data_IF_438338221115
#
_entry.id   IF_438338221115
#
_cell.length_a   1.000
_cell.length_b   1.000
_cell.length_c   1.000
_cell.angle_alpha   90.00
_cell.angle_beta   90.00
_cell.angle_gamma   90.00
#
_symmetry.space_group_name_H-M   'P 1'
#
loop_
_entity.id
_entity.type
_entity.pdbx_description
1 polymer ?
#
# COMPACT_ATOMS: atom_id res chain seq x y z
N UNK A 1 12.51 2.65 -26.81
CA UNK A 1 11.79 1.99 -25.57
C UNK A 1 10.32 2.21 -26.81
N UNK A 2 9.36 1.41 -26.90
CA UNK A 2 8.19 0.82 -27.69
C UNK A 2 7.72 1.70 -27.44
N UNK A 3 6.66 2.48 -28.58
CA UNK A 3 5.47 3.44 -28.36
C UNK A 3 4.57 2.54 -27.50
N UNK A 4 4.10 1.44 -28.05
CA UNK A 4 2.93 0.64 -26.87
C UNK A 4 3.08 0.99 -25.45
N UNK A 5 4.40 0.71 -24.91
CA UNK A 5 5.12 0.36 -23.56
C UNK A 5 5.01 2.04 -22.61
N UNK A 6 5.81 2.74 -23.83
CA UNK A 6 5.32 4.01 -22.99
C UNK A 6 3.76 4.86 -23.24
N UNK A 7 2.86 3.84 -23.67
CA UNK A 7 1.61 4.72 -23.73
C UNK A 7 0.74 3.89 -22.78
N UNK A 8 0.91 2.34 -22.30
CA UNK A 8 0.76 1.55 -21.12
C UNK A 8 1.06 2.29 -19.89
N UNK A 9 2.40 2.51 -19.88
CA UNK A 9 2.95 2.97 -18.47
C UNK A 9 2.48 4.32 -18.42
N UNK A 10 2.07 5.63 -18.89
CA UNK A 10 1.23 6.50 -19.04
C UNK A 10 0.14 6.45 -18.33
N UNK A 11 -1.17 5.40 -18.94
CA UNK A 11 -2.28 5.05 -18.36
C UNK A 11 -2.20 4.50 -17.09
N UNK A 12 -1.09 3.70 -17.23
CA UNK A 12 -0.69 3.04 -15.51
C UNK A 12 -0.66 4.39 -14.76
N UNK A 13 0.06 4.94 -14.90
CA UNK A 13 0.16 5.95 -14.26
C UNK A 13 -0.59 7.11 -13.81
N UNK A 14 -1.64 7.61 -14.65
CA UNK A 14 -2.55 7.94 -14.26
C UNK A 14 -3.67 7.24 -13.86
N UNK A 15 -4.12 5.98 -13.76
CA UNK A 15 -4.45 5.75 -12.65
C UNK A 15 -4.35 5.23 -11.77
N UNK A 16 -2.77 5.15 -11.30
CA UNK A 16 -2.30 5.05 -9.79
C UNK A 16 -2.77 6.74 -9.26
N UNK A 17 -1.95 7.40 -10.17
CA UNK A 17 -1.85 9.05 -9.77
C UNK A 17 -3.76 9.41 -8.70
N UNK A 18 -4.82 9.01 -9.71
CA UNK A 18 -6.01 8.93 -9.61
C UNK A 18 -6.67 8.19 -7.85
N UNK A 19 -5.88 6.70 -7.74
CA UNK A 19 -5.83 6.13 -6.83
C UNK A 19 -5.19 6.94 -5.50
N UNK A 20 -4.03 6.81 -5.36
CA UNK A 20 -3.26 7.67 -4.31
C UNK A 20 -3.75 9.00 -4.25
N UNK A 21 -4.42 9.82 -5.43
CA UNK A 21 -4.95 11.21 -4.52
C UNK A 21 -6.44 10.73 -3.92
N UNK A 22 -6.84 10.36 -4.29
CA UNK A 22 -8.19 9.50 -3.80
C UNK A 22 -8.20 8.97 -2.36
N UNK A 23 -6.74 8.35 -1.86
CA UNK A 23 -6.38 7.96 -0.25
C UNK A 23 -5.77 9.29 -0.23
N UNK A 24 -5.19 9.71 -0.50
CA UNK A 24 -4.58 10.93 0.11
C UNK A 24 -5.38 11.89 0.75
N UNK A 25 -6.36 12.82 -0.37
CA UNK A 25 -7.94 13.37 0.29
C UNK A 25 -8.21 13.02 1.39
N UNK A 26 -8.93 11.52 1.24
CA UNK A 26 -9.93 10.81 2.40
C UNK A 26 -8.86 10.66 3.70
N UNK A 27 -7.56 10.25 3.60
CA UNK A 27 -6.96 10.29 4.58
C UNK A 27 -6.76 11.79 5.06
N UNK A 28 -6.25 12.61 4.63
CA UNK A 28 -5.81 13.82 5.47
C UNK A 28 -7.30 14.55 6.22
N UNK A 29 -8.16 14.50 5.06
CA UNK A 29 -9.23 15.11 5.50
C UNK A 29 -10.40 14.25 6.35
N UNK A 30 -10.70 13.30 6.27
CA UNK A 30 -11.19 12.37 7.42
C UNK A 30 -11.24 11.83 8.44
N UNK A 31 -9.79 10.92 7.80
CA UNK A 31 -9.35 9.82 9.02
C UNK A 31 -8.56 10.38 9.30
N UNK A 32 -7.62 10.68 9.51
CA UNK A 32 -6.53 11.34 10.29
C UNK A 32 -7.27 12.28 11.40
N UNK A 33 -7.87 13.36 11.12
CA UNK A 33 -8.50 14.50 12.18
C UNK A 33 -9.73 13.53 13.28
N UNK A 34 -10.61 12.09 12.49
CA UNK A 34 -11.12 11.41 13.01
C UNK A 34 -10.30 10.48 14.13
N UNK A 35 -9.31 9.86 13.88
CA UNK A 35 -8.62 8.96 14.44
C UNK A 35 -7.84 9.57 15.57
N UNK A 36 -7.24 10.96 15.10
CA UNK A 36 -6.20 11.68 16.12
C UNK A 36 -7.78 12.14 17.39
N UNK A 37 -8.98 12.18 16.89
CA UNK A 37 -10.02 12.93 17.83
C UNK A 37 -10.22 11.46 19.21
N UNK A 38 -10.35 10.90 18.01
CA UNK A 38 -10.83 9.61 18.88
C UNK A 38 -9.73 9.04 19.77
N UNK A 39 -8.57 9.31 19.32
CA UNK A 39 -7.30 8.35 19.95
C UNK A 39 -7.25 9.55 20.89
N UNK A 40 -6.86 11.11 21.21
CA UNK A 40 -7.19 12.39 21.88
C UNK A 40 -8.35 12.20 23.05
N UNK A 41 -9.27 12.14 22.82
CA UNK A 41 -10.41 12.02 23.56
C UNK A 41 -10.81 10.79 24.38
N UNK A 42 -10.38 9.53 23.87
CA UNK A 42 -10.77 7.91 24.69
C UNK A 42 -10.04 7.32 24.99
N UNK A 43 -8.65 7.06 23.78
CA UNK A 43 -7.27 6.72 25.03
C UNK A 43 -6.37 8.07 25.60
N UNK A 44 -6.56 8.78 25.25
CA UNK A 44 -5.38 9.85 26.52
C UNK A 44 -6.23 10.32 27.41
N UNK A 45 -7.32 10.92 26.88
CA UNK A 45 -8.11 12.04 27.90
C UNK A 45 -7.45 12.86 28.34
N UNK A 46 -7.67 13.15 29.63
CA UNK A 46 -6.74 14.33 30.33
C UNK A 46 -5.75 13.86 31.01
N UNK A 47 -4.64 12.74 29.97
CA UNK A 47 -3.93 12.38 30.44
C UNK A 47 -2.30 13.53 30.40
N UNK A 48 -1.60 14.19 31.31
CA UNK A 48 -0.36 14.76 31.03
C UNK A 48 0.08 14.20 29.93
N UNK A 49 0.98 14.71 28.60
CA UNK A 49 1.49 14.22 27.73
C UNK A 49 2.98 13.66 27.74
N UNK A 50 3.51 13.53 29.55
CA UNK A 50 5.03 13.08 29.73
C UNK A 50 5.17 11.15 29.70
N UNK A 51 5.77 10.75 29.27
CA UNK A 51 5.68 9.51 28.69
C UNK A 51 5.86 8.49 29.25
N UNK A 52 5.92 8.45 30.64
CA UNK A 52 5.89 6.89 31.33
C UNK A 52 4.07 7.33 31.89
N UNK A 53 3.85 7.86 32.40
CA UNK A 53 1.90 8.12 32.64
C UNK A 53 1.41 7.78 31.35
N UNK A 54 1.42 8.41 30.82
CA UNK A 54 0.97 8.27 29.26
C UNK A 54 1.12 6.50 28.59
N UNK A 55 2.32 6.42 28.23
CA UNK A 55 2.17 4.96 28.45
C UNK A 55 1.75 3.96 29.14
N UNK A 56 1.63 3.93 30.25
CA UNK A 56 0.93 3.15 31.05
C UNK A 56 -0.54 3.35 31.46
N UNK A 57 -1.25 4.63 31.27
CA UNK A 57 -2.30 4.62 30.76
C UNK A 57 -2.80 4.10 29.88
N UNK A 58 -2.16 4.02 28.51
CA UNK A 58 -2.41 3.27 27.50
C UNK A 58 -2.68 1.70 27.34
N UNK A 59 -1.96 1.09 28.63
CA UNK A 59 -1.88 0.20 28.65
C UNK A 59 -3.09 -0.56 29.53
N UNK A 60 -4.18 0.30 29.98
CA UNK A 60 -5.47 -0.10 30.72
C UNK A 60 -5.92 -1.08 29.74
N UNK A 61 -6.95 -1.89 30.16
CA UNK A 61 -7.63 -3.32 29.86
C UNK A 61 -8.54 -2.44 28.50
N UNK A 62 -8.72 -1.17 29.16
CA UNK A 62 -9.97 -0.67 28.42
C UNK A 62 -9.64 0.05 26.59
N UNK A 63 -8.88 1.22 27.48
CA UNK A 63 -7.32 1.64 26.55
C UNK A 63 -6.86 1.07 25.83
N UNK A 64 -6.16 0.05 26.11
CA UNK A 64 -5.43 -0.96 25.40
C UNK A 64 -6.25 -1.69 24.17
N UNK A 65 -7.26 -1.79 24.28
CA UNK A 65 -8.69 -2.56 23.80
C UNK A 65 -9.03 -1.51 22.57
N UNK A 66 -8.84 -0.39 22.95
CA UNK A 66 -9.44 0.82 22.08
C UNK A 66 -8.11 0.61 20.78
N UNK A 67 -6.82 0.99 21.92
CA UNK A 67 -6.05 0.97 20.63
C UNK A 67 -5.77 0.39 20.16
N UNK A 68 -5.89 -0.76 20.16
CA UNK A 68 -6.24 -2.12 19.37
C UNK A 68 -6.64 -1.70 18.32
N UNK A 69 -7.88 -1.81 18.68
CA UNK A 69 -9.01 -1.34 17.56
C UNK A 69 -9.18 -0.28 16.44
N UNK A 70 -8.55 0.70 17.03
CA UNK A 70 -7.85 1.85 16.03
C UNK A 70 -6.21 1.30 15.50
N UNK A 71 -5.39 0.55 15.99
CA UNK A 71 -4.60 0.23 15.39
C UNK A 71 -4.97 -0.60 14.63
N UNK A 72 -5.75 -1.69 14.21
CA UNK A 72 -6.71 -2.62 13.38
C UNK A 72 -7.25 -1.61 12.10
N UNK A 73 -7.98 -0.56 12.40
CA UNK A 73 -8.66 0.17 11.47
C UNK A 73 -8.14 1.03 10.44
N UNK A 74 -6.54 1.33 11.10
CA UNK A 74 -5.53 1.79 10.39
C UNK A 74 -5.10 0.77 9.45
N UNK A 75 -4.41 -0.54 9.93
CA UNK A 75 -3.98 -1.29 9.58
C UNK A 75 -5.34 -1.25 8.10
N UNK A 76 -6.26 -1.97 8.17
CA UNK A 76 -7.07 -2.17 7.12
C UNK A 76 -7.61 -1.08 6.13
N UNK A 77 -7.33 0.24 6.49
CA UNK A 77 -6.98 1.20 5.51
C UNK A 77 -6.07 1.04 4.51
N UNK A 78 -4.55 1.09 5.60
CA UNK A 78 -3.44 0.90 4.78
C UNK A 78 -3.20 -0.30 3.84
N UNK A 79 -3.73 -1.65 4.23
CA UNK A 79 -4.54 -2.54 3.45
C UNK A 79 -5.37 -2.81 2.10
N UNK A 80 -6.25 -1.81 2.08
CA UNK A 80 -7.13 -1.27 1.37
C UNK A 80 -6.60 -0.65 0.27
N UNK A 81 -5.77 0.81 0.54
CA UNK A 81 -4.92 1.75 0.04
C UNK A 81 -4.12 0.47 -0.93
N UNK A 82 -3.17 -0.51 -0.49
CA UNK A 82 -2.07 -1.16 -1.22
C UNK A 82 -3.32 -2.42 -2.51
N UNK A 83 -4.28 -2.34 -1.96
CA UNK A 83 -5.49 -3.58 -3.04
C UNK A 83 -5.74 -3.10 -3.81
N UNK A 84 -6.03 -1.60 -4.07
CA UNK A 84 -6.26 -0.28 -4.82
C UNK A 84 -5.16 -0.42 -5.51
N UNK A 85 -4.13 0.05 -5.27
CA UNK A 85 -2.70 0.10 -5.86
C UNK A 85 -2.37 -0.82 -6.95
N UNK A 86 -2.18 -2.01 -6.35
CA UNK A 86 -1.87 -3.52 -7.34
C UNK A 86 -2.82 -3.39 -8.03
N UNK A 87 -4.00 -3.65 -7.41
CA UNK A 87 -5.24 -4.09 -9.24
C UNK A 87 -5.42 -3.17 -10.24
N UNK A 88 -4.89 -1.58 -9.78
CA UNK A 88 -4.85 -0.79 -10.65
C UNK A 88 -3.68 -0.90 -11.91
N UNK A 89 -2.41 -1.23 -11.13
CA UNK A 89 -1.50 -1.55 -11.98
C UNK A 89 -1.38 -3.11 -12.70
N UNK A 90 -2.26 -4.31 -11.92
CA UNK A 90 -2.66 -5.44 -13.16
C UNK A 90 -2.88 -5.46 -13.70
N UNK A 91 -4.73 -4.37 -13.59
CA UNK A 91 -5.48 -4.25 -14.76
C UNK A 91 -4.98 -3.19 -16.06
N UNK A 92 -4.23 -2.25 -15.45
CA UNK A 92 -3.48 -1.32 -16.59
C UNK A 92 -2.84 -2.09 -17.14
N UNK A 93 -1.39 -3.21 -16.98
CA UNK A 93 -1.00 -4.40 -17.53
C UNK A 93 -2.08 -5.31 -19.04
N UNK A 94 -3.25 -5.52 -18.19
CA UNK A 94 -3.98 -6.44 -18.97
C UNK A 94 -4.49 -5.87 -20.30
N UNK A 95 -3.78 -4.16 -20.41
CA UNK A 95 -4.48 -3.30 -21.04
C UNK A 95 -5.95 -2.58 -21.18
N UNK A 96 -6.33 -2.97 -19.74
CA UNK A 96 -7.84 -1.90 -19.30
C UNK A 96 -7.57 -0.56 -19.03
N UNK A 97 -8.68 0.04 -18.97
CA UNK A 97 -8.96 1.32 -18.53
C UNK A 97 -9.65 1.66 -17.60
N UNK A 98 -9.18 1.13 -16.04
CA UNK A 98 -10.38 0.81 -15.07
C UNK A 98 -10.62 2.30 -14.33
N UNK A 99 -11.87 2.87 -14.71
CA UNK A 99 -12.58 3.58 -13.57
C UNK A 99 -12.28 3.42 -12.13
N UNK A 100 -12.02 4.74 -11.08
CA UNK A 100 -12.29 4.37 -10.15
C UNK A 100 -12.61 3.93 -9.36
N UNK A 101 -13.72 3.58 -9.51
CA UNK A 101 -14.88 3.19 -8.84
C UNK A 101 -14.88 1.65 -9.23
N UNK A 102 -14.60 1.20 -10.37
CA UNK A 102 -14.15 -0.51 -10.38
C UNK A 102 -12.69 -0.87 -10.00
N UNK A 103 -11.95 0.02 -9.53
CA UNK A 103 -10.78 -0.51 -8.87
C UNK A 103 -10.94 -0.67 -7.29
N UNK A 104 -11.77 0.54 -6.95
CA UNK A 104 -11.96 0.37 -5.36
C UNK A 104 -12.53 -0.33 -5.24
N UNK A 105 -13.94 -1.09 -5.73
CA UNK A 105 -14.96 -2.37 -6.08
C UNK A 105 -14.24 -3.63 -6.07
N UNK A 106 -13.27 -3.78 -7.17
CA UNK A 106 -12.46 -5.08 -6.92
C UNK A 106 -11.56 -5.20 -6.05
N UNK A 107 -10.77 -4.18 -5.73
CA UNK A 107 -10.12 -4.09 -4.70
C UNK A 107 -10.44 -4.58 -3.28
N UNK A 108 -11.69 -4.65 -3.10
CA UNK A 108 -12.34 -5.12 -2.14
C UNK A 108 -12.42 -6.45 -1.88
N UNK A 109 -12.71 -7.58 -2.95
CA UNK A 109 -12.38 -9.02 -2.93
C UNK A 109 -10.84 -9.36 -2.48
N UNK A 110 -9.88 -8.38 -2.66
CA UNK A 110 -8.30 -8.35 -2.50
C UNK A 110 -8.62 -8.42 -0.43
N UNK A 111 -9.03 -8.45 0.03
CA UNK A 111 -9.09 -8.20 1.30
C UNK A 111 -9.72 -9.23 1.83
N UNK A 112 -10.32 -10.31 1.32
CA UNK A 112 -11.05 -11.67 1.53
C UNK A 112 -9.49 -12.28 2.58
N UNK A 113 -8.45 -12.34 2.22
CA UNK A 113 -7.66 -12.99 2.87
C UNK A 113 -7.23 -12.54 4.24
N UNK A 114 -7.63 -11.62 4.87
CA UNK A 114 -8.01 -10.74 6.23
C UNK A 114 -8.51 -11.46 6.92
N UNK A 115 -9.61 -12.54 6.96
CA UNK A 115 -10.19 -12.95 7.60
C UNK A 115 -9.43 -13.90 8.88
N UNK A 116 -8.31 -14.16 8.93
CA UNK A 116 -7.70 -14.90 9.30
C UNK A 116 -6.43 -14.46 10.40
N UNK A 117 -6.61 -14.46 11.51
CA UNK A 117 -5.94 -14.32 12.74
C UNK A 117 -4.36 -13.58 12.48
N UNK A 118 -3.92 -13.56 11.59
CA UNK A 118 -2.47 -13.40 11.09
C UNK A 118 -2.72 -12.10 10.35
N UNK A 119 -3.95 -11.45 10.69
CA UNK A 119 -4.04 -10.27 10.19
C UNK A 119 -3.72 -9.51 11.50
N UNK A 120 -3.25 -9.77 12.70
CA UNK A 120 -2.31 -8.63 13.48
C UNK A 120 -0.50 -8.57 13.17
N UNK A 121 0.04 -9.52 12.59
CA UNK A 121 1.04 -9.85 11.85
C UNK A 121 1.11 -8.67 10.44
N UNK A 122 0.12 -8.85 9.72
CA UNK A 122 -0.20 -7.75 8.72
C UNK A 122 -0.26 -6.49 9.16
N UNK A 123 -1.36 -6.38 10.20
CA UNK A 123 -1.32 -4.64 10.85
C UNK A 123 -0.03 -4.45 11.02
N UNK A 124 1.13 -5.40 11.90
CA UNK A 124 2.39 -4.56 12.23
C UNK A 124 3.27 -4.77 11.13
N UNK A 125 2.97 -5.17 9.80
CA UNK A 125 3.72 -4.85 8.51
C UNK A 125 3.60 -4.19 7.97
N UNK A 126 1.95 -3.58 7.80
CA UNK A 126 1.42 -2.29 6.72
C UNK A 126 1.60 -1.14 7.48
N UNK A 127 1.57 -1.12 8.84
CA UNK A 127 0.92 0.07 9.66
C UNK A 127 2.55 0.15 10.48
N UNK A 128 3.36 -0.32 10.84
CA UNK A 128 4.86 -0.28 11.81
C UNK A 128 6.18 -0.53 10.44
N UNK A 129 5.98 -1.72 10.03
CA UNK A 129 7.08 -2.16 9.48
C UNK A 129 7.99 -1.36 8.10
N UNK A 130 6.24 -1.40 7.25
CA UNK A 130 6.53 -0.59 5.69
C UNK A 130 6.89 0.76 5.66
N UNK A 131 5.96 1.82 7.22
CA UNK A 131 6.42 3.26 6.91
C UNK A 131 8.06 3.39 8.06
N UNK A 132 8.22 2.40 8.80
CA UNK A 132 9.67 2.68 8.94
C UNK A 132 10.73 2.06 8.08
N UNK A 133 10.59 1.46 7.62
CA UNK A 133 11.70 1.44 5.96
C UNK A 133 11.61 2.63 5.22
N UNK A 134 10.03 3.38 5.20
CA UNK A 134 10.08 4.44 4.19
C UNK A 134 10.49 4.61 2.91
N UNK A 135 10.26 2.73 2.04
CA UNK A 135 10.81 2.99 1.16
C UNK A 135 9.89 1.77 0.26
N UNK A 136 9.77 1.73 -1.43
CA UNK A 136 8.76 1.50 -2.15
C UNK A 136 7.35 2.28 -1.64
N UNK A 137 6.44 1.86 -1.61
CA UNK A 137 4.95 2.56 -1.32
C UNK A 137 4.88 2.85 -0.05
N UNK A 138 4.22 4.12 0.19
CA UNK A 138 3.64 4.93 1.41
C UNK A 138 2.77 4.64 1.53
N UNK A 139 2.01 4.98 2.83
CA UNK A 139 0.79 4.66 3.25
C UNK A 139 0.06 6.36 3.47
N UNK A 140 -0.86 6.65 2.72
CA UNK A 140 -1.78 7.87 3.06
C UNK A 140 -1.77 8.27 4.14
N UNK A 141 -2.58 6.99 5.36
CA UNK A 141 -2.91 7.47 6.94
C UNK A 141 -1.28 7.53 7.35
N UNK A 142 -0.40 6.37 7.19
CA UNK A 142 1.00 6.20 8.00
C UNK A 142 1.52 5.97 7.09
N UNK A 143 2.10 7.34 7.31
CA UNK A 143 3.35 7.44 5.61
C UNK A 143 4.46 7.40 6.14
N UNK A 144 5.18 7.42 7.70
CA UNK A 144 6.43 7.30 8.51
C UNK A 144 6.52 7.03 9.68
N UNK A 145 7.42 5.86 9.98
CA UNK A 145 7.35 5.65 11.66
C UNK A 145 8.84 6.25 11.91
N UNK A 146 9.21 6.91 13.02
CA UNK A 146 10.38 6.96 12.83
C UNK A 146 10.98 6.77 14.74
N UNK A 147 12.38 6.33 14.18
CA UNK A 147 13.03 6.42 15.82
C UNK A 147 13.27 7.65 16.61
N UNK A 148 12.69 8.33 17.61
CA UNK A 148 13.02 9.54 18.15
C UNK A 148 14.88 9.85 17.83
N UNK A 149 14.86 10.88 17.05
CA UNK A 149 16.43 11.53 17.01
C UNK A 149 17.11 11.69 18.41
N UNK A 150 16.39 11.61 20.05
CA UNK A 150 16.86 11.93 20.88
C UNK A 150 17.73 10.39 21.34
N UNK A 151 17.09 9.22 21.09
CA UNK A 151 17.15 7.97 21.30
C UNK A 151 18.65 7.47 20.08
N UNK A 152 18.05 8.09 18.92
CA UNK A 152 19.00 8.02 17.72
C UNK A 152 20.38 8.61 18.77
N UNK A 153 20.46 9.80 18.62
CA UNK A 153 21.43 10.36 19.44
C UNK A 153 22.27 10.10 20.20
N UNK A 154 21.91 9.58 21.61
CA UNK A 154 22.45 9.09 22.35
C UNK A 154 23.04 7.71 22.76
N UNK A 155 22.65 6.88 21.42
CA UNK A 155 23.04 5.74 20.97
C UNK A 155 24.35 6.06 20.43
N UNK A 156 24.25 7.14 19.21
CA UNK A 156 25.73 8.05 18.55
C UNK A 156 26.55 8.24 19.22
N UNK A 157 26.34 8.16 20.53
CA UNK A 157 27.41 8.98 21.78
C UNK A 157 28.73 7.42 21.38
N UNK A 158 28.57 6.55 21.19
CA UNK A 158 29.04 5.55 21.22
C UNK A 158 29.60 4.76 19.68
N UNK A 159 30.68 4.45 19.70
CA UNK A 159 31.04 3.55 18.78
C UNK A 159 30.28 2.25 18.61
N UNK A 160 30.03 1.30 19.39
CA UNK A 160 29.11 0.46 19.81
C UNK A 160 27.61 0.50 19.45
N UNK A 161 27.08 1.57 20.10
CA UNK A 161 26.22 1.93 19.38
C UNK A 161 25.47 2.95 18.09
N UNK A 162 26.52 3.60 17.61
CA UNK A 162 26.40 4.25 16.54
C UNK A 162 27.01 2.62 15.41
N UNK A 163 27.64 1.53 15.65
CA UNK A 163 27.22 0.36 15.09
C UNK A 163 26.09 -0.59 15.84
N UNK A 164 25.67 -0.59 16.80
CA UNK A 164 23.85 -0.98 16.83
C UNK A 164 22.89 -0.09 16.00
N UNK A 165 22.90 1.13 15.97
CA UNK A 165 22.24 1.47 14.95
C UNK A 165 22.19 1.33 13.47
N UNK A 166 23.39 0.86 12.87
CA UNK A 166 23.59 0.73 11.45
C UNK A 166 23.38 -0.38 11.36
N UNK A 167 23.55 -1.47 12.26
CA UNK A 167 22.94 -2.61 12.31
C UNK A 167 21.52 -3.12 12.26
N UNK A 168 21.01 -2.47 13.15
CA UNK A 168 19.41 -2.54 13.17
C UNK A 168 18.66 -1.73 11.47
N UNK A 169 19.29 -0.59 11.44
CA UNK A 169 18.95 -0.22 9.62
C UNK A 169 19.02 -1.00 8.78
N UNK A 170 19.83 -1.68 8.79
CA UNK A 170 20.66 -2.76 7.77
C UNK A 170 19.73 -4.10 7.69
N UNK A 171 19.47 -4.21 9.18
CA UNK A 171 18.58 -5.73 9.32
C UNK A 171 16.97 -5.25 8.99
N UNK A 172 16.17 -4.46 9.56
CA UNK A 172 15.04 -3.96 9.19
C UNK A 172 14.93 -3.51 7.53
N UNK A 173 16.27 -3.53 6.99
CA UNK A 173 16.34 -2.83 5.30
C UNK A 173 16.30 -4.13 4.45
N UNK A 174 16.94 -5.36 5.31
CA UNK A 174 17.01 -6.66 4.25
C UNK A 174 16.24 -7.67 4.37
N UNK A 175 15.16 -6.96 6.16
CA UNK A 175 13.86 -8.07 6.02
C UNK A 175 12.96 -7.61 4.80
N UNK A 176 12.48 -6.11 4.78
CA UNK A 176 12.28 -5.41 3.63
C UNK A 176 12.19 -5.93 2.15
N UNK A 177 13.36 -5.93 1.98
CA UNK A 177 13.86 -6.60 0.89
C UNK A 177 13.29 -8.21 0.69
N UNK A 178 13.49 -8.74 1.55
CA UNK A 178 13.03 -10.26 2.02
C UNK A 178 11.23 -9.98 2.14
N UNK A 179 10.75 -9.49 2.58
CA UNK A 179 9.63 -9.72 2.45
C UNK A 179 8.46 -8.64 1.30
N UNK A 180 9.33 -8.05 0.22
CA UNK A 180 9.09 -7.08 -0.58
C UNK A 180 7.51 -7.76 -1.59
N UNK A 181 7.67 -9.10 -1.96
CA UNK A 181 6.24 -9.38 -2.53
C UNK A 181 5.23 -10.10 -1.85
N UNK A 182 5.04 -10.15 -0.58
CA UNK A 182 4.05 -10.00 0.18
C UNK A 182 3.22 -9.78 -0.05
N UNK A 183 2.93 -7.93 -0.19
CA UNK A 183 1.28 -7.33 -0.67
C UNK A 183 1.01 -7.78 -1.87
N UNK A 184 1.80 -8.54 -3.11
CA UNK A 184 1.63 -9.05 -3.88
C UNK A 184 0.51 -10.07 -3.99
N UNK A 185 1.28 -11.36 -3.29
CA UNK A 185 0.93 -12.24 -2.28
C UNK A 185 -0.52 -12.34 -1.97
N UNK A 186 -0.48 -11.48 -0.91
CA UNK A 186 -2.16 -11.19 0.01
C UNK A 186 -3.16 -10.74 -0.90
N UNK A 187 -2.78 -9.92 -1.60
CA UNK A 187 -3.85 -9.03 -2.65
C UNK A 187 -4.40 -9.51 -3.76
N UNK A 188 -3.68 -9.89 -4.66
CA UNK A 188 -3.64 -10.37 -5.92
C UNK A 188 -4.02 -12.15 -5.87
N UNK A 189 -3.30 -12.56 -4.95
CA UNK A 189 -4.18 -14.24 -4.85
C UNK A 189 -4.67 -14.67 -3.48
N UNK A 190 -5.36 -13.39 -2.76
CA UNK A 190 -6.58 -13.46 -1.68
C UNK A 190 -5.71 -14.44 -0.49
N UNK A 191 -4.69 -14.75 0.00
CA UNK A 191 -3.56 -15.44 0.67
C UNK A 191 -3.98 -14.16 2.01
N UNK A 192 -4.01 -15.55 2.84
CA UNK A 192 -3.83 -14.62 4.36
C UNK A 192 -1.95 -13.98 4.51
N UNK A 193 -1.73 -13.98 5.49
CA UNK A 193 -0.27 -13.32 5.61
C UNK A 193 0.45 -14.10 5.85
N UNK A 194 0.80 -15.31 6.45
CA UNK A 194 1.66 -16.42 6.78
C UNK A 194 1.50 -16.74 5.80
N UNK A 195 0.00 -17.43 4.67
CA UNK A 195 0.68 -17.89 3.38
C UNK A 195 1.27 -17.16 2.57
N UNK A 196 1.08 -15.83 2.48
CA UNK A 196 1.93 -14.93 1.55
C UNK A 196 3.37 -14.65 1.97
N UNK A 197 3.78 -14.97 3.21
CA UNK A 197 5.11 -15.12 3.26
C UNK A 197 5.43 -16.48 2.64
N UNK A 198 5.46 -17.49 3.21
CA UNK A 198 5.66 -18.63 2.62
C UNK A 198 5.96 -18.33 1.13
N UNK A 199 4.91 -17.92 -0.13
CA UNK A 199 4.60 -17.99 -1.10
C UNK A 199 5.67 -16.70 -1.48
N UNK A 200 6.33 -15.61 -0.94
CA UNK A 200 6.87 -14.93 -0.96
C UNK A 200 8.07 -15.40 -0.97
N UNK A 201 8.89 -16.45 -0.21
CA UNK A 201 10.34 -16.59 -0.35
C UNK A 201 10.18 -17.91 -1.25
N UNK A 202 9.32 -18.34 -1.94
CA UNK A 202 8.98 -19.08 -2.77
C UNK A 202 9.73 -18.63 -4.39
N UNK A 203 8.57 -17.78 -4.18
CA UNK A 203 8.77 -16.84 -5.17
C UNK A 203 10.25 -16.11 -5.71
N UNK A 204 10.88 -15.79 -4.52
CA UNK A 204 12.11 -14.66 -4.14
C UNK A 204 13.47 -16.16 -4.60
N UNK A 205 13.28 -17.74 -4.49
CA UNK A 205 13.95 -18.10 -5.12
C UNK A 205 14.19 -18.61 -6.09
N UNK A 206 12.85 -18.69 -7.09
CA UNK A 206 13.21 -18.62 -8.42
C UNK A 206 13.34 -17.30 -9.51
N UNK A 207 13.17 -16.05 -8.96
CA UNK A 207 13.84 -15.14 -9.29
C UNK A 207 15.18 -14.98 -9.66
N UNK A 208 15.56 -14.81 -11.27
CA UNK A 208 16.81 -14.97 -11.43
C UNK A 208 17.97 -13.68 -10.59
N UNK A 209 19.26 -14.00 -10.64
CA UNK A 209 20.08 -13.69 -9.97
C UNK A 209 20.45 -12.27 -10.33
N UNK A 210 20.45 -12.38 -11.68
CA UNK A 210 20.40 -10.59 -12.53
C UNK A 210 18.83 -9.61 -12.27
N UNK A 211 17.85 -10.14 -12.04
CA UNK A 211 16.82 -9.86 -11.74
C UNK A 211 16.72 -9.37 -10.18
N UNK A 212 17.13 -10.13 -9.55
CA UNK A 212 17.45 -9.70 -7.98
C UNK A 212 18.17 -8.40 -7.70
N UNK A 213 19.81 -8.41 -8.59
CA UNK A 213 20.36 -7.44 -8.44
C UNK A 213 19.80 -5.90 -8.68
N UNK A 214 18.36 -6.21 -9.71
CA UNK A 214 18.17 -5.03 -10.46
C UNK A 214 17.20 -4.21 -9.71
N UNK A 215 16.74 -5.20 -8.67
CA UNK A 215 15.43 -5.09 -8.15
C UNK A 215 16.32 -4.28 -6.67
N UNK A 216 17.47 -5.13 -6.14
CA UNK A 216 18.46 -4.07 -4.79
C UNK A 216 18.80 -3.27 -5.46
N UNK A 217 18.91 -3.03 -7.02
CA UNK A 217 20.22 -1.58 -6.77
C UNK A 217 18.78 -0.68 -7.42
N UNK A 218 18.08 -0.70 -7.73
CA UNK A 218 16.84 0.22 -7.80
C UNK A 218 16.60 0.86 -6.35
N UNK A 219 16.07 -0.04 -5.65
CA UNK A 219 15.81 0.08 -3.80
C UNK A 219 17.21 0.77 -3.16
N UNK A 220 18.34 0.54 -3.58
CA UNK A 220 19.59 1.40 -3.20
C UNK A 220 19.60 2.75 -3.91
N UNK A 221 19.22 2.50 -4.83
CA UNK A 221 18.99 3.68 -6.12
C UNK A 221 18.27 4.79 -5.06
N UNK A 222 16.60 4.39 -4.66
CA UNK A 222 15.85 5.24 -3.86
C UNK A 222 16.12 5.38 -2.47
N UNK A 223 16.88 4.70 -1.31
CA UNK A 223 17.38 5.03 -0.55
C UNK A 223 18.44 6.44 -1.01
N UNK A 224 19.22 5.69 -1.30
CA UNK A 224 20.68 7.38 -1.85
C UNK A 224 19.98 7.97 -1.98
N UNK A 225 18.88 8.70 -3.31
CA UNK A 225 17.72 9.84 -3.60
C UNK A 225 17.08 10.40 -2.38
N UNK A 226 16.77 9.48 -1.41
CA UNK A 226 15.97 10.12 -0.43
C UNK A 226 16.49 10.79 0.45
N UNK A 227 18.12 9.55 0.82
CA UNK A 227 19.17 10.47 1.89
C UNK A 227 19.61 11.74 1.71
N UNK A 228 19.90 11.89 0.11
CA UNK A 228 20.44 12.66 -0.34
C UNK A 228 19.49 13.99 -0.22
N UNK A 229 18.00 14.20 -0.68
CA UNK A 229 17.27 15.02 -0.92
C UNK A 229 16.88 15.10 0.98
N UNK A 230 17.16 14.67 1.72
CA UNK A 230 17.03 14.78 3.44
C UNK A 230 17.83 15.86 3.64
N UNK A 231 19.20 15.66 2.90
CA UNK A 231 20.49 16.63 3.36
C UNK A 231 20.14 17.52 2.71
N UNK A 232 19.94 17.48 1.61
CA UNK A 232 20.02 18.83 1.08
C UNK A 232 18.80 19.96 1.40
N UNK A 233 17.78 19.30 2.00
CA UNK A 233 16.36 19.88 1.96
C UNK A 233 16.41 20.58 3.60
N UNK A 234 17.37 20.15 4.63
CA UNK A 234 17.52 20.37 6.19
C UNK A 234 16.67 20.18 6.89
N UNK A 235 16.05 18.75 7.20
CA UNK A 235 14.74 18.88 8.00
C UNK A 235 13.54 19.68 7.54
N UNK A 236 13.17 20.47 6.94
CA UNK A 236 11.83 21.34 6.45
C UNK A 236 10.88 19.85 5.68
N UNK A 237 10.35 19.26 6.05
CA UNK A 237 9.59 18.15 5.81
C UNK A 237 8.23 17.91 7.01
N UNK A 238 7.52 18.48 6.15
CA UNK A 238 6.14 18.59 6.56
C UNK A 238 5.87 17.27 6.59
N UNK A 239 5.95 16.81 7.79
CA UNK A 239 5.82 15.22 8.34
C UNK A 239 4.04 15.16 7.86
N UNK A 240 3.56 13.84 7.61
CA UNK A 240 1.95 13.87 7.69
C UNK A 240 1.26 13.96 8.56
N UNK A 241 1.76 13.73 9.95
CA UNK A 241 1.49 14.08 11.14
C UNK A 241 1.06 15.89 11.54
N UNK A 242 1.73 16.56 10.70
CA UNK A 242 1.38 17.79 10.66
C UNK A 242 0.34 18.78 9.78
N UNK A 243 -0.76 17.86 9.47
CA UNK A 243 -1.69 17.88 8.66
C UNK A 243 -2.81 17.87 9.43
N UNK A 244 -3.47 18.50 10.38
CA UNK A 244 -4.56 18.47 11.55
C UNK A 244 -5.41 19.47 10.98
N UNK A 245 -6.16 19.64 11.77
CA UNK A 245 -7.60 20.88 11.58
C UNK A 245 -6.98 22.46 11.71
N UNK A 246 -5.78 22.74 11.47
CA UNK A 246 -5.40 24.01 11.44
C UNK A 246 -4.54 23.80 10.23
N UNK A 247 -4.34 23.58 9.43
CA UNK A 247 -3.57 22.54 8.68
C UNK A 247 -3.57 24.07 7.97
N UNK A 248 -4.74 24.62 7.35
CA UNK A 248 -5.71 25.83 6.69
C UNK A 248 -4.80 27.39 7.57
N UNK A 249 -4.52 27.28 8.35
CA UNK A 249 -4.13 28.40 9.66
C UNK A 249 -2.42 27.88 9.67
N UNK A 250 -2.16 27.23 9.07
CA UNK A 250 -0.48 26.48 9.12
C UNK A 250 -0.13 27.40 7.86
N UNK A 251 -0.84 26.95 6.57
CA UNK A 251 -1.29 27.18 5.31
C UNK A 251 -0.74 28.88 4.67
N UNK A 252 -1.69 29.55 5.39
CA UNK A 252 -1.26 30.60 5.32
C UNK A 252 -0.84 30.93 6.22
N UNK A 253 -0.44 31.06 7.62
CA UNK A 253 0.69 31.98 7.81
C UNK A 253 2.10 31.53 8.06
N UNK A 254 2.65 30.31 7.63
CA UNK A 254 3.45 29.38 8.06
C UNK A 254 4.53 29.20 6.49
N UNK A 255 5.41 30.41 6.17
CA UNK A 255 5.97 29.99 4.94
C UNK A 255 6.55 28.48 5.28
N UNK A 256 7.25 28.34 5.91
CA UNK A 256 7.84 27.07 5.83
C UNK A 256 7.00 25.73 6.12
N UNK A 257 5.65 26.09 6.09
CA UNK A 257 4.67 25.05 6.07
C UNK A 257 4.53 25.22 4.30
N UNK A 258 4.20 26.38 3.80
CA UNK A 258 4.14 26.06 2.08
C UNK A 258 5.02 25.27 1.60
N UNK A 259 6.46 25.99 2.08
CA UNK A 259 8.08 25.03 1.83
C UNK A 259 7.43 23.42 1.73
N UNK A 260 7.50 22.94 2.61
CA UNK A 260 6.95 21.25 3.20
C UNK A 260 6.03 21.11 2.19
N UNK A 261 5.00 21.93 1.55
CA UNK A 261 3.85 21.55 1.15
C UNK A 261 4.23 21.34 -0.18
N UNK A 262 4.71 22.15 -0.78
CA UNK A 262 5.27 22.15 -1.96
C UNK A 262 6.11 20.33 -2.25
N UNK A 263 7.34 20.45 -1.18
CA UNK A 263 7.74 19.31 -1.08
C UNK A 263 6.88 18.16 -1.09
N UNK A 264 5.92 17.99 -0.55
CA UNK A 264 5.18 17.05 -0.31
C UNK A 264 4.29 16.41 -1.37
N UNK A 265 4.22 17.50 -1.95
CA UNK A 265 3.99 17.02 -3.48
C UNK A 265 4.67 16.39 -4.63
N UNK A 266 5.98 17.52 -4.58
CA UNK A 266 7.31 16.30 -5.50
C UNK A 266 7.04 15.15 -4.70
N UNK A 267 7.17 14.79 -3.39
CA UNK A 267 7.60 13.71 -3.20
C UNK A 267 6.64 12.76 -3.29
N UNK A 268 5.73 12.99 -3.83
CA UNK A 268 4.06 12.30 -4.00
C UNK A 268 3.97 11.73 -5.69
N UNK A 269 4.70 13.01 -6.68
CA UNK A 269 4.48 12.53 -7.11
C UNK A 269 5.89 11.85 -7.74
N UNK A 270 6.88 11.83 -7.17
CA UNK A 270 7.98 10.88 -7.56
C UNK A 270 7.63 9.27 -6.88
N UNK A 271 7.25 9.48 -5.82
CA UNK A 271 6.59 7.67 -5.67
C UNK A 271 5.60 7.46 -6.51
N UNK A 272 4.75 7.87 -6.73
CA UNK A 272 4.13 7.60 -8.04
C UNK A 272 4.86 7.02 -9.45
N UNK A 273 6.10 7.76 -9.33
CA UNK A 273 6.86 7.09 -10.57
C UNK A 273 7.81 6.12 -10.30
N UNK A 274 8.05 6.05 -9.37
CA UNK A 274 8.81 4.66 -8.36
C UNK A 274 7.86 3.20 -8.65
N UNK A 275 6.36 3.51 -7.83
CA UNK A 275 5.11 2.68 -7.73
C UNK A 275 5.42 1.85 -9.20
N UNK A 276 5.09 2.96 -10.15
CA UNK A 276 4.87 2.37 -11.81
C UNK A 276 5.97 1.48 -12.35
N UNK A 277 7.29 2.02 -11.63
CA UNK A 277 8.16 1.19 -12.37
C UNK A 277 8.75 -0.42 -11.58
N UNK A 278 8.56 0.17 -10.25
CA UNK A 278 8.58 -1.35 -9.87
C UNK A 278 7.64 -2.67 -9.44
N UNK A 279 6.35 -1.86 -9.85
CA UNK A 279 5.04 -3.22 -9.54
C UNK A 279 5.03 -3.16 -11.13
N UNK A 280 5.68 -2.57 -12.51
CA UNK A 280 5.82 -2.90 -13.58
C UNK A 280 6.78 -3.92 -13.96
N UNK A 281 7.96 -4.04 -13.76
CA UNK A 281 9.08 -4.99 -13.89
C UNK A 281 8.60 -6.37 -13.40
N UNK A 282 8.18 -5.99 -11.42
CA UNK A 282 7.54 -7.33 -10.49
C UNK A 282 6.47 -7.83 -11.06
N UNK A 283 5.77 -7.02 -11.36
CA UNK A 283 4.17 -7.81 -11.63
C UNK A 283 3.84 -8.26 -13.05
N UNK A 284 4.97 -8.03 -14.00
CA UNK A 284 5.27 -8.81 -15.46
C UNK A 284 4.80 -10.15 -15.00
N UNK A 285 3.94 -10.81 -16.06
CA UNK A 285 3.17 -12.19 -15.95
C UNK A 285 4.00 -12.92 -16.54
N UNK A 286 5.18 -12.76 -17.44
CA UNK A 286 6.10 -13.46 -17.92
C UNK A 286 7.88 -13.50 -16.58
N UNK A 287 7.24 -12.59 -15.58
CA UNK A 287 8.56 -12.98 -14.69
C UNK A 287 8.00 -13.44 -13.22
N UNK A 288 7.08 -13.89 -12.60
CA UNK A 288 6.70 -14.44 -11.46
C UNK A 288 5.84 -16.18 -11.68
N UNK A 289 6.36 -17.18 -11.94
CA UNK A 289 6.22 -18.59 -11.83
C UNK A 289 4.54 -18.99 -11.77
N UNK A 290 3.94 -19.39 -12.52
CA UNK A 290 2.65 -19.76 -11.93
C UNK A 290 1.49 -19.03 -12.24
N UNK A 291 1.98 -17.77 -12.62
CA UNK A 291 0.84 -16.27 -12.75
C UNK A 291 -0.05 -16.60 -14.12
N UNK A 292 0.67 -17.18 -15.34
CA UNK A 292 -0.15 -17.05 -16.71
C UNK A 292 -1.30 -18.66 -16.14
N UNK A 293 -1.23 -19.79 -15.46
CA UNK A 293 -2.09 -20.45 -15.13
C UNK A 293 -3.32 -20.84 -14.38
N UNK A 294 -2.79 -19.92 -13.33
CA UNK A 294 -4.17 -19.69 -12.25
C UNK A 294 -5.29 -18.57 -12.34
N UNK A 295 -4.97 -17.71 -13.11
CA UNK A 295 -5.63 -16.27 -13.22
C UNK A 295 -7.19 -16.19 -14.35
N UNK A 296 -6.63 -17.45 -15.41
CA UNK A 296 -7.60 -17.97 -15.90
C UNK A 296 -8.80 -18.91 -15.88
N UNK A 297 -9.41 -18.54 -14.48
CA UNK A 297 -11.08 -19.06 -14.78
C UNK A 297 -12.40 -18.54 -14.44
N UNK A 298 -13.20 -18.32 -14.94
CA UNK A 298 -15.11 -18.06 -14.90
C UNK A 298 -15.26 -16.81 -14.10
N UNK A 299 -14.17 -16.32 -12.81
CA UNK A 299 -15.00 -15.38 -11.88
C UNK A 299 -14.65 -13.69 -12.66
N UNK A 300 -14.30 -13.56 -13.12
CA UNK A 300 -13.97 -11.59 -13.98
C UNK A 300 -14.88 -11.54 -15.38
N UNK A 301 -15.56 -12.81 -15.63
CA UNK A 301 -16.36 -12.46 -16.48
C UNK A 301 -17.84 -12.44 -16.54
N UNK A 302 -17.83 -12.01 -15.25
CA UNK A 302 -19.82 -12.00 -14.53
C UNK A 302 -19.57 -10.09 -14.29
N UNK A 303 -18.52 -9.51 -14.65
CA UNK A 303 -18.67 -8.03 -14.54
C UNK A 303 -19.42 -7.54 -15.94
N UNK A 304 -18.72 -8.14 -16.84
CA UNK A 304 -18.84 -7.77 -18.19
C UNK A 304 -20.61 -8.09 -19.20
N UNK A 305 -20.94 -8.52 -18.31
CA UNK A 305 -22.29 -9.08 -18.47
C UNK A 305 -23.94 -8.57 -18.02
N UNK A 306 -23.17 -6.86 -17.65
CA UNK A 306 -24.60 -6.13 -16.68
C UNK A 306 -24.64 -4.67 -17.62
N UNK A 307 -23.41 -4.67 -18.33
CA UNK A 307 -24.02 -3.42 -19.35
C UNK A 307 -23.92 -3.12 -21.01
N UNK A 308 -24.59 -4.09 -21.21
CA UNK A 308 -25.22 -4.42 -22.53
C UNK A 308 -25.74 -5.01 -22.52
N UNK A 309 -27.15 -4.37 -23.21
CA UNK A 309 -28.33 -4.28 -24.31
C UNK A 309 -29.58 -3.69 -23.54
N UNK A 310 -29.83 -2.95 -23.60
CA UNK A 310 -31.22 -1.81 -23.96
C UNK A 310 -30.67 -1.27 -25.17
N UNK A 311 -31.17 -2.20 -26.26
CA UNK A 311 -31.91 -1.51 -27.25
C UNK A 311 -32.03 -2.90 -28.23
N UNK A 312 -33.33 -3.24 -28.38
CA UNK A 312 -33.74 -3.84 -29.73
C UNK A 312 -34.32 -5.72 -29.85
N UNK A 313 -35.14 -5.01 -30.32
CA UNK A 313 -36.20 -6.50 -30.74
C UNK A 313 -36.19 -7.88 -30.87
N UNK A 314 -37.33 -8.49 -30.05
CA UNK A 314 -37.93 -9.75 -30.16
C UNK A 314 -37.71 -10.43 -31.83
N UNK A 315 -36.98 -11.53 -31.55
CA UNK A 315 -38.08 -12.99 -32.98
C UNK A 315 -37.32 -14.17 -32.56
N UNK A 316 -38.13 -15.33 -32.63
CA UNK A 316 -37.75 -16.31 -32.79
C UNK A 316 -37.51 -17.67 -31.81
N UNK A 317 -38.76 -18.04 -30.54
CA UNK A 317 -39.11 -18.82 -29.95
C UNK A 317 -39.40 -20.11 -31.27
N UNK A 318 -38.52 -20.51 -31.63
CA UNK A 318 -39.26 -22.09 -32.17
C UNK A 318 -37.78 -23.41 -32.80
N UNK A 319 -36.94 -22.90 -32.12
CA UNK A 319 -35.58 -23.75 -32.31
C UNK A 319 -34.73 -24.56 -30.91
N UNK A 320 -35.26 -24.31 -29.85
CA UNK A 320 -35.12 -25.11 -28.53
C UNK A 320 -36.03 -26.29 -27.56
N UNK A 321 -36.71 -26.44 -28.94
CA UNK A 321 -37.85 -27.98 -28.21
C UNK A 321 -37.78 -28.97 -28.89
N UNK A 322 -36.52 -29.05 -29.90
CA UNK A 322 -36.31 -30.01 -30.96
C UNK A 322 -34.68 -31.03 -30.21
N UNK A 323 -34.32 -30.10 -29.13
CA UNK A 323 -32.91 -31.11 -28.67
C UNK A 323 -32.78 -31.93 -27.81
N UNK A 324 -34.18 -32.16 -26.87
CA UNK A 324 -34.31 -32.13 -25.33
C UNK A 324 -34.42 -34.38 -25.68
N UNK A 325 -35.14 -34.23 -26.93
CA UNK A 325 -35.36 -35.89 -27.19
C UNK A 325 -34.74 -37.31 -27.49
N UNK A 326 -33.47 -36.66 -27.83
CA UNK A 326 -32.41 -37.47 -28.70
C UNK A 326 -31.77 -37.93 -27.35
N UNK A 327 -31.60 -37.94 -26.17
CA UNK A 327 -30.34 -38.28 -24.78
C UNK A 327 -31.50 -39.29 -24.09
N UNK A 328 -32.73 -39.96 -24.28
CA UNK A 328 -32.92 -40.96 -23.18
C UNK A 328 -32.84 -42.16 -23.91
N UNK A 329 -32.11 -42.85 -25.29
CA UNK A 329 -31.96 -44.17 -25.52
C UNK A 329 -30.36 -44.51 -25.63
N UNK A 330 -29.02 -44.73 -24.70
CA UNK A 330 -28.14 -45.56 -25.30
C UNK A 330 -27.78 -46.10 -23.87
#
# INVERSE_FOLDING_TARGET
MDRRKALVLGRSCLAILKVELFFKLVSVLILRPFLNWVFTAWVLGDTPAFNEVMFLSVLSPVRLILTVVLFLAAALWCCYEISCLLHAVYRCQKGERPRLEEILSSSAEGLKGMKHISVLLAAVYFVLFLPLVHAGYLNSLVSRVEIPRFVLGELQKTNLGTLGVLAVRTGYTVLFLALALVPIAMFLKNMNFTKAVKQNFYWFRQIHRKDKMKIGGAFLLWIAAEGSFVYLFQAKLIQSQDFNISVLKYFVRSQSFRVGFLYWIVLTLLECGNGTCLSADVSNPGQIPGTARSFGDKKYQGFKANHRDGCGRRKSSRQEREKVLDFQKA
#
